data_IF_529044444713
#
_entry.id   IF_529044444713
#
_cell.length_a   1.000
_cell.length_b   1.000
_cell.length_c   1.000
_cell.angle_alpha   90.00
_cell.angle_beta   90.00
_cell.angle_gamma   90.00
#
_symmetry.space_group_name_H-M   'P 1'
#
loop_
_entity.id
_entity.type
_entity.pdbx_description
1 polymer ?
#
# COMPACT_ATOMS: atom_id res chain seq x y z
N UNK A 1 -3.04 -36.86 -57.85
CA UNK A 1 -3.12 -35.49 -58.41
C UNK A 1 -4.40 -34.99 -56.81
N UNK A 2 -4.06 -34.72 -56.31
CA UNK A 2 -4.99 -33.93 -55.26
C UNK A 2 -5.52 -32.88 -55.68
N UNK A 3 -6.74 -32.38 -55.78
CA UNK A 3 -7.43 -30.91 -55.94
C UNK A 3 -7.29 -30.46 -54.63
N UNK A 4 -6.35 -28.91 -54.49
CA UNK A 4 -6.30 -28.29 -53.29
C UNK A 4 -7.43 -27.20 -52.92
N UNK A 5 -8.39 -27.41 -52.26
CA UNK A 5 -9.42 -26.31 -51.98
C UNK A 5 -9.16 -25.57 -51.21
N UNK A 6 -9.26 -23.83 -52.02
CA UNK A 6 -9.22 -22.73 -51.53
C UNK A 6 -10.36 -22.25 -51.01
N UNK A 7 -10.02 -21.69 -49.46
CA UNK A 7 -10.96 -21.00 -48.73
C UNK A 7 -10.74 -19.61 -48.68
N UNK A 8 -12.08 -19.14 -48.60
CA UNK A 8 -11.57 -17.19 -48.91
C UNK A 8 -11.64 -16.91 -47.38
N UNK A 9 -10.33 -15.53 -47.54
CA UNK A 9 -10.11 -15.19 -46.25
C UNK A 9 -10.96 -13.97 -45.94
N UNK A 10 -11.75 -13.99 -45.10
CA UNK A 10 -12.58 -12.80 -44.89
C UNK A 10 -11.68 -12.06 -44.08
N UNK A 11 -11.44 -10.58 -45.18
CA UNK A 11 -10.72 -9.18 -44.20
C UNK A 11 -12.27 -8.66 -43.45
N UNK A 12 -12.03 -9.22 -42.15
CA UNK A 12 -12.60 -7.80 -40.68
C UNK A 12 -12.09 -7.04 -40.60
N UNK A 13 -12.12 -5.52 -41.59
CA UNK A 13 -11.91 -4.37 -41.00
C UNK A 13 -12.55 -4.12 -39.46
N UNK A 14 -11.01 -4.38 -38.50
CA UNK A 14 -11.82 -2.97 -37.32
C UNK A 14 -11.19 -1.85 -37.41
N UNK A 15 -12.85 -1.01 -37.59
CA UNK A 15 -12.87 0.12 -37.08
C UNK A 15 -12.87 0.33 -35.87
N UNK A 16 -11.84 0.88 -35.60
CA UNK A 16 -11.06 1.03 -34.03
C UNK A 16 -11.49 2.57 -33.67
N UNK A 17 -12.88 3.10 -33.14
CA UNK A 17 -12.96 4.24 -32.82
C UNK A 17 -12.00 5.21 -32.00
N UNK A 18 -11.33 6.46 -33.05
CA UNK A 18 -10.69 7.23 -32.15
C UNK A 18 -11.28 8.06 -31.15
N UNK A 19 -10.48 7.27 -29.73
CA UNK A 19 -11.51 8.00 -28.40
C UNK A 19 -10.17 9.45 -28.66
N UNK A 20 -11.36 10.11 -28.77
CA UNK A 20 -10.70 11.79 -28.39
C UNK A 20 -10.00 11.77 -26.69
N UNK A 21 -8.75 11.58 -26.70
CA UNK A 21 -8.19 11.97 -25.45
C UNK A 21 -8.18 13.34 -25.34
N UNK A 22 -9.41 13.65 -24.46
CA UNK A 22 -9.18 15.26 -24.08
C UNK A 22 -8.37 15.00 -22.60
N UNK A 23 -7.39 15.63 -23.01
CA UNK A 23 -6.22 16.13 -22.28
C UNK A 23 -6.98 17.92 -21.45
N UNK A 24 -7.50 16.88 -20.23
CA UNK A 24 -7.70 17.86 -19.50
C UNK A 24 -6.11 18.33 -18.92
N UNK A 25 -5.35 19.70 -19.23
CA UNK A 25 -4.70 20.21 -18.02
C UNK A 25 -5.06 20.60 -17.18
N UNK A 26 -4.75 18.92 -16.58
CA UNK A 26 -4.93 19.43 -15.14
C UNK A 26 -3.78 20.13 -14.53
N UNK A 27 -3.92 20.96 -14.04
CA UNK A 27 -2.27 21.73 -13.23
C UNK A 27 -1.96 20.91 -12.40
N UNK A 28 -0.81 20.46 -12.42
CA UNK A 28 -0.08 19.53 -11.78
C UNK A 28 0.02 19.85 -10.18
N UNK A 29 -0.71 19.29 -9.23
CA UNK A 29 -0.92 19.61 -7.62
C UNK A 29 0.61 20.35 -7.35
N UNK A 30 0.48 21.55 -6.79
CA UNK A 30 2.20 21.95 -6.05
C UNK A 30 2.72 21.05 -5.59
N UNK A 31 3.93 21.11 -6.05
CA UNK A 31 5.04 19.80 -5.10
C UNK A 31 5.11 20.51 -3.90
N UNK A 32 4.89 19.28 -3.30
CA UNK A 32 5.57 19.51 -1.87
C UNK A 32 6.87 19.32 -1.39
N UNK A 33 7.54 20.32 -0.17
CA UNK A 33 8.95 20.06 -0.29
C UNK A 33 9.15 19.40 0.65
N UNK A 34 10.03 18.13 0.22
CA UNK A 34 10.29 17.44 1.08
C UNK A 34 11.22 17.41 2.92
N UNK A 35 10.31 17.14 3.84
CA UNK A 35 11.41 17.52 5.04
C UNK A 35 12.53 16.24 4.53
N UNK A 36 13.68 16.80 5.27
CA UNK A 36 15.07 15.99 5.23
C UNK A 36 15.02 14.90 5.60
N UNK A 37 15.47 13.97 5.04
CA UNK A 37 16.00 12.22 5.18
C UNK A 37 17.20 12.64 5.86
N UNK A 38 17.38 11.76 6.91
CA UNK A 38 18.58 10.85 7.42
C UNK A 38 18.68 9.65 7.61
N UNK A 39 20.16 9.14 7.01
CA UNK A 39 20.09 7.47 6.84
C UNK A 39 21.31 7.49 7.97
N UNK A 40 21.19 6.72 9.08
CA UNK A 40 22.21 5.71 9.98
C UNK A 40 22.61 4.63 9.84
N UNK A 41 23.57 4.37 9.44
CA UNK A 41 24.50 2.87 8.65
C UNK A 41 25.62 2.68 9.75
N UNK A 42 25.40 1.21 9.84
CA UNK A 42 26.87 0.76 10.12
C UNK A 42 27.15 -0.02 8.80
N UNK A 43 28.94 0.65 8.80
CA UNK A 43 29.94 0.35 7.95
C UNK A 43 30.05 -1.22 7.79
N UNK A 44 29.92 -1.90 8.89
CA UNK A 44 29.99 -3.56 8.79
C UNK A 44 28.67 -4.03 8.27
N UNK A 45 27.50 -2.95 8.32
CA UNK A 45 26.87 -4.26 7.00
C UNK A 45 27.12 -4.38 5.71
N UNK A 46 27.19 -5.74 5.46
CA UNK A 46 27.71 -6.18 4.43
C UNK A 46 26.62 -5.39 2.98
N UNK A 47 25.34 -5.42 3.38
CA UNK A 47 24.61 -4.77 2.22
C UNK A 47 24.22 -3.41 2.03
N UNK A 48 25.05 -2.85 3.13
CA UNK A 48 25.66 -1.07 2.80
C UNK A 48 25.63 -0.63 1.76
N UNK A 49 26.30 -1.40 0.80
CA UNK A 49 26.54 -0.85 -0.42
C UNK A 49 25.32 -1.11 -1.59
N UNK A 50 24.64 -1.84 -1.74
CA UNK A 50 23.32 -1.76 -2.26
C UNK A 50 22.15 -1.04 -1.66
N UNK A 51 22.20 -0.95 -0.40
CA UNK A 51 21.59 -0.19 0.12
C UNK A 51 22.03 1.45 -0.35
N UNK A 52 23.11 2.05 -0.16
CA UNK A 52 23.50 2.85 -0.63
C UNK A 52 23.45 3.19 -1.63
N UNK A 53 23.48 2.55 -2.74
CA UNK A 53 23.10 2.62 -4.44
C UNK A 53 21.46 2.76 -3.98
N UNK A 54 20.45 2.49 -3.41
CA UNK A 54 19.20 2.50 -3.59
C UNK A 54 18.81 4.42 -2.98
N UNK A 55 19.33 4.32 -2.13
CA UNK A 55 18.80 5.52 -1.26
C UNK A 55 19.48 6.80 -1.85
N UNK A 56 20.56 6.58 -2.65
CA UNK A 56 21.17 7.55 -3.82
C UNK A 56 20.29 7.83 -5.24
N UNK A 57 19.99 6.78 -5.72
CA UNK A 57 19.14 6.71 -6.82
C UNK A 57 17.69 7.38 -6.45
N UNK A 58 17.01 7.22 -5.22
CA UNK A 58 15.94 7.93 -4.86
C UNK A 58 16.27 9.59 -4.92
N UNK A 59 17.67 9.86 -4.34
CA UNK A 59 18.20 11.18 -4.01
C UNK A 59 18.33 11.97 -5.09
N UNK A 60 18.77 11.22 -5.94
CA UNK A 60 19.05 11.81 -7.70
C UNK A 60 17.84 11.73 -8.39
N UNK A 61 16.60 11.24 -8.05
CA UNK A 61 15.27 11.73 -8.77
C UNK A 61 14.40 12.61 -8.06
N UNK A 62 15.02 13.04 -6.78
CA UNK A 62 14.23 14.30 -5.68
C UNK A 62 15.42 15.15 -5.31
N UNK A 63 15.87 16.05 -6.24
CA UNK A 63 16.93 17.18 -5.96
C UNK A 63 16.31 17.99 -4.77
N UNK A 64 15.05 18.12 -4.59
CA UNK A 64 15.04 18.62 -3.65
C UNK A 64 15.12 17.80 -2.05
N UNK A 65 15.31 16.73 -2.04
CA UNK A 65 15.50 15.72 -1.08
C UNK A 65 16.77 16.21 -0.28
N UNK A 66 16.82 16.96 1.11
CA UNK A 66 18.00 17.21 1.70
C UNK A 66 18.22 15.62 2.66
N UNK A 67 19.10 14.49 1.51
CA UNK A 67 19.40 13.83 2.24
C UNK A 67 20.84 13.59 3.11
N UNK A 68 21.45 13.57 3.98
CA UNK A 68 22.36 13.41 4.89
C UNK A 68 22.82 11.55 5.87
N UNK A 69 23.55 10.99 5.04
CA UNK A 69 24.73 10.04 5.67
C UNK A 69 25.00 10.06 6.72
N UNK A 70 25.05 9.37 8.23
CA UNK A 70 25.76 9.05 9.13
C UNK A 70 26.00 7.48 9.50
N UNK A 71 27.57 7.50 9.40
CA UNK A 71 27.88 6.11 10.33
C UNK A 71 27.81 6.00 11.64
N UNK A 72 27.17 5.41 12.57
CA UNK A 72 27.08 5.68 13.97
C UNK A 72 28.30 4.37 14.44
N UNK A 73 29.12 3.55 13.79
CA UNK A 73 30.19 2.94 14.25
C UNK A 73 31.61 3.04 14.12
N UNK A 74 31.52 5.03 12.88
CA UNK A 74 32.65 5.71 12.85
C UNK A 74 33.49 6.21 14.50
N UNK A 75 34.61 6.20 14.83
CA UNK A 75 35.27 5.96 15.81
C UNK A 75 35.78 7.17 15.48
N UNK A 76 35.56 8.52 14.98
CA UNK A 76 36.11 9.67 15.09
C UNK A 76 35.51 10.17 16.08
N UNK A 77 36.73 10.43 17.68
CA UNK A 77 36.68 10.91 18.78
C UNK A 77 37.12 9.57 19.88
N UNK A 78 37.80 8.30 19.38
CA UNK A 78 38.16 7.67 20.46
C UNK A 78 39.49 8.00 20.86
N UNK A 79 39.75 8.59 22.02
CA UNK A 79 40.81 8.94 22.50
C UNK A 79 41.46 7.69 23.42
N UNK A 80 40.88 6.43 22.78
CA UNK A 80 40.89 4.64 23.72
C UNK A 80 41.19 3.62 22.51
N UNK A 81 42.70 3.17 22.80
CA UNK A 81 43.46 2.10 21.82
C UNK A 81 42.45 1.32 21.81
N UNK A 82 42.13 0.64 20.47
CA UNK A 82 41.33 0.04 20.14
C UNK A 82 41.87 -1.41 20.30
N UNK A 83 43.18 -2.01 20.79
CA UNK A 83 44.01 -2.98 20.77
C UNK A 83 43.12 -3.62 22.44
N UNK A 84 42.91 -2.77 23.43
CA UNK A 84 42.36 -3.26 24.59
C UNK A 84 40.77 -4.27 24.34
N UNK A 85 40.12 -4.23 23.00
CA UNK A 85 38.35 -5.02 23.11
C UNK A 85 39.05 -6.28 22.52
N UNK A 86 38.79 -6.87 23.25
CA UNK A 86 39.37 -8.63 22.59
C UNK A 86 37.85 -9.30 22.56
N UNK A 87 36.37 -8.27 22.78
CA UNK A 87 35.20 -8.95 22.21
C UNK A 87 34.29 -8.39 21.20
N UNK A 88 33.86 -9.41 20.22
CA UNK A 88 32.91 -9.10 18.94
C UNK A 88 31.79 -8.63 19.47
N UNK A 89 32.01 -7.14 19.13
CA UNK A 89 31.05 -6.14 19.32
C UNK A 89 29.43 -6.40 18.86
N UNK A 90 29.34 -7.19 18.38
CA UNK A 90 28.10 -7.82 17.98
C UNK A 90 27.04 -8.44 18.89
N UNK A 91 27.54 -9.14 20.21
CA UNK A 91 26.93 -9.41 21.05
C UNK A 91 26.46 -8.49 22.41
N UNK A 92 27.19 -7.56 22.44
CA UNK A 92 27.13 -6.28 23.02
C UNK A 92 25.63 -5.49 23.08
N UNK A 93 25.61 -5.11 21.97
CA UNK A 93 24.17 -4.30 21.44
C UNK A 93 23.37 -4.62 22.36
N UNK A 94 22.92 -6.20 21.77
CA UNK A 94 21.47 -6.35 23.01
C UNK A 94 21.55 -6.65 24.53
N UNK A 95 22.66 -6.39 24.99
CA UNK A 95 23.63 -6.35 26.82
C UNK A 95 23.34 -4.37 27.23
N UNK A 96 23.17 -3.59 25.90
CA UNK A 96 23.40 -2.23 26.29
C UNK A 96 22.29 -1.82 27.40
N UNK A 97 21.14 -2.16 27.21
CA UNK A 97 20.46 -1.14 28.32
C UNK A 97 20.55 -1.24 29.90
N UNK A 98 21.16 -2.44 30.02
CA UNK A 98 21.62 -2.68 31.76
C UNK A 98 22.83 -2.54 31.94
N UNK A 99 24.17 -2.65 31.04
CA UNK A 99 25.34 -2.32 31.09
C UNK A 99 25.52 -0.48 30.85
N UNK A 100 24.78 -0.31 30.54
CA UNK A 100 24.91 1.12 30.03
C UNK A 100 24.60 2.18 31.50
N UNK A 101 24.12 1.31 32.49
CA UNK A 101 24.22 2.93 33.66
C UNK A 101 25.65 2.21 34.83
N UNK A 102 26.13 1.44 34.68
CA UNK A 102 27.61 1.01 35.12
C UNK A 102 28.91 1.20 34.75
N UNK A 103 28.98 1.46 33.16
CA UNK A 103 30.47 1.15 32.73
C UNK A 103 31.04 2.58 32.61
N UNK A 104 32.11 3.10 33.09
CA UNK A 104 33.06 4.35 33.36
C UNK A 104 33.25 4.15 31.82
N UNK A 105 33.48 3.93 30.91
CA UNK A 105 33.29 4.25 29.67
C UNK A 105 32.99 4.29 28.63
N UNK A 106 32.02 4.65 28.70
CA UNK A 106 30.83 4.76 27.94
C UNK A 106 30.73 6.69 27.21
N UNK A 107 30.65 7.92 27.98
CA UNK A 107 30.97 8.53 27.85
C UNK A 107 31.24 9.06 26.55
N UNK A 108 32.19 8.48 25.76
CA UNK A 108 32.44 8.41 24.44
C UNK A 108 32.31 7.57 23.44
N UNK A 109 31.20 7.22 23.14
CA UNK A 109 30.24 6.84 21.99
C UNK A 109 30.25 7.46 20.79
N UNK A 110 30.54 7.07 20.21
CA UNK A 110 30.12 7.97 18.54
C UNK A 110 28.99 8.65 18.63
N UNK A 111 29.28 10.28 17.85
CA UNK A 111 28.04 10.89 18.29
C UNK A 111 27.10 10.50 17.28
N UNK A 112 27.76 9.97 16.30
CA UNK A 112 26.13 8.87 15.21
C UNK A 112 25.69 8.21 15.91
N UNK A 113 26.11 7.24 16.50
CA UNK A 113 25.26 6.39 17.38
C UNK A 113 24.37 6.90 17.98
N UNK A 114 24.15 8.28 19.20
CA UNK A 114 23.38 8.90 20.01
C UNK A 114 22.71 9.38 19.26
N UNK A 115 22.98 10.13 18.17
CA UNK A 115 21.88 10.81 16.91
C UNK A 115 20.95 9.99 16.70
N UNK A 116 21.24 8.49 16.50
CA UNK A 116 20.66 7.50 16.11
C UNK A 116 19.92 7.01 17.61
N UNK A 117 19.95 6.80 18.34
CA UNK A 117 19.25 6.72 19.67
C UNK A 117 18.32 7.90 19.75
N UNK A 118 18.38 8.56 19.52
CA UNK A 118 17.65 10.14 20.01
C UNK A 118 16.49 10.13 19.29
N UNK A 119 16.88 9.90 17.70
CA UNK A 119 16.05 9.73 16.55
C UNK A 119 15.02 8.46 16.40
N UNK A 120 15.81 6.88 17.12
CA UNK A 120 14.98 6.21 17.39
C UNK A 120 13.78 6.34 18.45
N UNK A 121 14.13 6.78 19.65
CA UNK A 121 13.36 7.48 20.64
C UNK A 121 12.21 8.37 20.50
N UNK A 122 12.43 9.39 19.68
CA UNK A 122 11.27 10.27 19.03
C UNK A 122 10.75 9.99 18.00
N UNK A 123 10.72 9.02 17.52
CA UNK A 123 9.78 8.44 16.37
C UNK A 123 9.52 7.05 17.09
N UNK A 124 9.86 6.50 18.39
CA UNK A 124 9.32 5.24 18.79
C UNK A 124 9.20 3.90 17.96
N UNK A 125 10.89 4.02 17.37
CA UNK A 125 11.48 3.13 16.37
C UNK A 125 11.47 1.69 17.19
N UNK A 126 10.47 0.22 16.84
CA UNK A 126 11.24 -0.66 17.05
C UNK A 126 10.22 -1.46 16.72
N UNK A 127 11.07 -2.93 16.02
CA UNK A 127 12.36 -2.75 15.80
C UNK A 127 13.37 -2.19 15.24
N UNK A 128 14.37 -2.11 15.94
CA UNK A 128 16.24 -1.04 15.87
C UNK A 128 16.34 -2.11 14.67
N UNK A 129 17.48 -1.45 13.54
CA UNK A 129 17.78 -2.08 12.37
C UNK A 129 19.53 -2.03 12.77
N UNK A 130 20.10 -2.60 11.62
CA UNK A 130 21.74 -2.13 11.16
C UNK A 130 21.46 -1.24 9.80
N UNK A 131 20.33 -0.53 9.59
CA UNK A 131 20.33 0.53 8.97
C UNK A 131 19.09 1.31 9.21
N UNK A 132 18.89 2.43 9.31
CA UNK A 132 17.49 3.79 10.15
C UNK A 132 17.64 4.74 9.17
N UNK A 133 16.36 4.96 8.67
CA UNK A 133 16.70 6.07 7.80
C UNK A 133 15.18 6.56 8.23
N UNK A 134 15.15 8.04 8.23
CA UNK A 134 14.31 9.00 8.57
C UNK A 134 13.86 10.11 7.69
N UNK A 135 12.61 10.31 7.71
CA UNK A 135 12.14 11.31 7.19
C UNK A 135 10.88 12.21 7.42
N UNK A 136 10.86 13.12 7.94
CA UNK A 136 9.91 14.23 8.53
C UNK A 136 9.45 12.90 9.71
N UNK A 137 7.93 12.29 9.86
CA UNK A 137 8.03 11.79 10.62
C UNK A 137 7.55 9.89 10.37
N UNK A 138 8.04 9.52 9.25
CA UNK A 138 8.53 8.16 9.22
C UNK A 138 9.54 8.23 9.40
N UNK A 139 9.69 6.31 10.05
CA UNK A 139 11.22 6.04 9.82
C UNK A 139 11.02 4.41 9.29
N UNK A 140 11.92 4.31 8.78
CA UNK A 140 12.22 2.52 7.88
C UNK A 140 13.30 2.27 7.84
N UNK A 141 13.85 0.65 8.40
CA UNK A 141 14.59 -0.08 9.25
C UNK A 141 14.69 -1.50 8.50
N UNK A 142 16.65 -1.34 7.86
CA UNK A 142 16.89 -2.66 7.36
C UNK A 142 17.61 -3.97 8.56
N UNK A 143 17.85 -5.14 8.74
CA UNK A 143 18.18 -5.79 9.58
C UNK A 143 18.30 -7.48 8.71
N UNK A 144 19.65 -7.58 8.34
CA UNK A 144 19.55 -9.23 7.97
C UNK A 144 18.78 -8.90 6.97
N UNK A 145 17.95 -9.92 6.33
CA UNK A 145 17.30 -10.18 5.22
C UNK A 145 15.69 -9.17 5.30
N UNK A 146 15.22 -8.55 6.65
CA UNK A 146 14.56 -7.39 6.60
C UNK A 146 15.13 -5.87 5.59
N UNK A 147 14.91 -5.61 4.27
CA UNK A 147 15.73 -4.35 3.83
C UNK A 147 14.67 -3.71 3.50
N UNK A 148 13.79 -3.10 4.77
CA UNK A 148 12.19 -1.90 4.40
C UNK A 148 13.25 -0.72 3.40
N UNK A 149 14.40 -0.01 4.11
CA UNK A 149 14.99 1.22 3.31
C UNK A 149 14.99 0.67 1.88
N UNK A 150 15.69 -0.12 1.61
CA UNK A 150 15.80 -0.42 0.03
C UNK A 150 14.39 -0.75 -0.78
N UNK A 151 13.37 -1.32 -0.02
CA UNK A 151 11.84 -1.44 -0.77
C UNK A 151 11.20 -0.45 -0.91
N UNK A 152 10.98 0.44 0.36
CA UNK A 152 10.15 1.22 0.85
C UNK A 152 10.21 2.91 0.56
N UNK A 153 11.88 3.23 0.56
CA UNK A 153 11.99 4.26 0.41
C UNK A 153 11.44 5.35 -0.85
N UNK A 154 11.36 5.26 -1.80
CA UNK A 154 11.02 5.59 -2.89
C UNK A 154 9.75 6.10 -2.95
N UNK A 155 8.46 4.62 -2.37
CA UNK A 155 7.50 4.75 -1.97
C UNK A 155 7.15 5.64 -0.93
N UNK A 156 7.94 5.75 -0.30
CA UNK A 156 7.73 7.12 1.16
C UNK A 156 7.50 8.48 0.74
N UNK A 157 8.83 8.91 -0.23
CA UNK A 157 8.81 10.31 -0.69
C UNK A 157 8.51 10.55 -2.15
N UNK A 158 7.47 9.32 -2.49
CA UNK A 158 6.29 9.45 -3.19
C UNK A 158 5.15 9.67 -2.94
N UNK A 159 5.03 8.83 -1.47
CA UNK A 159 3.82 8.98 -0.94
C UNK A 159 3.80 10.65 0.04
N UNK A 160 5.02 11.00 0.16
CA UNK A 160 4.68 12.61 0.88
C UNK A 160 4.94 13.35 0.18
N UNK A 161 5.40 13.55 -1.00
CA UNK A 161 5.26 14.49 -2.16
C UNK A 161 4.15 14.88 -3.05
N UNK A 162 3.17 13.48 -2.83
CA UNK A 162 1.83 13.32 -3.21
C UNK A 162 0.50 12.90 -2.66
N UNK A 163 0.01 13.47 -1.43
CA UNK A 163 -0.31 12.85 -0.52
C UNK A 163 -1.71 12.49 -1.04
N UNK A 164 -2.35 13.62 -1.83
CA UNK A 164 -3.35 13.16 -2.34
C UNK A 164 -3.72 11.86 -3.31
N UNK A 165 -2.24 11.45 -3.62
CA UNK A 165 -2.75 10.39 -4.59
C UNK A 165 -2.61 9.11 -4.00
N UNK A 166 -2.20 9.23 -2.57
CA UNK A 166 -2.13 8.02 -1.70
C UNK A 166 -3.15 7.62 -0.73
N UNK A 167 -3.76 8.85 -0.02
CA UNK A 167 -4.79 8.71 0.88
C UNK A 167 -6.33 9.44 0.51
N UNK A 168 -6.61 9.10 1.37
CA UNK A 168 -8.23 9.30 1.60
C UNK A 168 -9.32 8.92 0.35
N UNK A 169 -10.33 8.98 0.26
CA UNK A 169 -11.25 8.82 -0.94
C UNK A 169 -10.93 9.26 -2.16
N UNK A 170 -10.79 8.66 -3.14
CA UNK A 170 -10.64 9.10 -4.81
C UNK A 170 -12.06 9.38 -5.07
N UNK A 171 -12.23 10.03 -6.15
CA UNK A 171 -13.94 10.10 -7.09
C UNK A 171 -14.27 8.62 -7.11
N UNK A 172 -15.40 8.59 -6.90
CA UNK A 172 -15.43 7.22 -8.06
C UNK A 172 -16.85 7.37 -8.55
N UNK A 173 -17.38 6.40 -9.22
CA UNK A 173 -18.71 6.22 -10.00
C UNK A 173 -19.46 5.25 -9.61
N UNK A 174 -20.29 4.71 -8.87
CA UNK A 174 -21.27 3.85 -8.58
C UNK A 174 -22.41 3.54 -10.03
N UNK A 175 -22.85 4.67 -10.63
CA UNK A 175 -23.53 4.66 -11.71
C UNK A 175 -23.05 3.69 -12.69
N UNK A 176 -21.49 4.26 -13.13
CA UNK A 176 -21.06 3.41 -13.93
C UNK A 176 -20.95 2.16 -13.88
N UNK A 177 -20.05 2.19 -12.49
CA UNK A 177 -19.77 0.89 -12.16
C UNK A 177 -20.98 -0.36 -12.55
N UNK A 178 -22.25 0.12 -11.73
CA UNK A 178 -23.33 -0.44 -11.67
C UNK A 178 -24.42 -1.12 -13.41
N UNK A 179 -23.64 0.16 -14.20
CA UNK A 179 -24.02 -0.53 -15.46
C UNK A 179 -23.12 -1.55 -16.24
N UNK A 180 -21.73 -1.82 -16.07
CA UNK A 180 -20.96 -2.80 -16.53
C UNK A 180 -21.65 -3.97 -15.44
N UNK A 181 -22.20 -3.88 -14.28
CA UNK A 181 -22.25 -5.34 -13.59
C UNK A 181 -23.21 -5.44 -13.42
N UNK A 182 -24.81 -4.99 -13.67
CA UNK A 182 -25.95 -5.06 -13.97
C UNK A 182 -26.51 -4.93 -15.17
N UNK A 183 -25.91 -4.18 -16.08
CA UNK A 183 -26.14 -3.66 -17.77
C UNK A 183 -26.89 -2.81 -17.69
N UNK A 184 -26.93 -2.53 -18.98
CA UNK A 184 -27.26 -0.67 -19.11
C UNK A 184 -28.25 0.37 -18.82
N UNK A 185 -29.37 -0.81 -18.34
CA UNK A 185 -30.46 -0.51 -17.63
C UNK A 185 -30.33 0.01 -15.88
N UNK A 186 -29.70 -0.42 -15.27
CA UNK A 186 -29.18 -0.63 -14.21
C UNK A 186 -29.07 1.07 -13.99
N UNK A 187 -30.06 1.33 -12.51
CA UNK A 187 -29.66 2.40 -11.78
C UNK A 187 -29.53 2.63 -10.10
N UNK A 188 -28.72 3.59 -9.86
CA UNK A 188 -28.18 3.06 -8.47
C UNK A 188 -29.11 4.27 -8.04
N UNK A 189 -29.70 3.90 -6.69
CA UNK A 189 -30.16 4.67 -5.17
C UNK A 189 -29.53 5.18 -4.17
N UNK A 190 -28.87 6.35 -3.80
CA UNK A 190 -28.12 5.66 -2.91
C UNK A 190 -28.88 6.12 -1.14
N UNK A 191 -28.41 5.27 -0.49
CA UNK A 191 -29.13 4.96 0.76
C UNK A 191 -28.88 6.29 2.15
N UNK A 192 -29.51 6.20 2.84
CA UNK A 192 -29.23 7.18 4.25
C UNK A 192 -27.94 7.24 4.33
N UNK A 193 -26.69 8.15 5.05
CA UNK A 193 -25.51 8.00 5.04
C UNK A 193 -25.49 7.17 6.43
N UNK A 194 -24.52 6.29 6.83
CA UNK A 194 -24.52 5.83 8.27
C UNK A 194 -23.23 6.25 8.69
N UNK A 195 -23.23 6.02 10.15
CA UNK A 195 -21.74 6.24 10.82
C UNK A 195 -20.58 5.38 9.95
N UNK A 196 -20.65 4.43 8.93
CA UNK A 196 -20.00 3.97 8.93
C UNK A 196 -19.12 4.55 7.31
N UNK A 197 -17.80 4.44 7.19
CA UNK A 197 -17.29 5.52 5.84
C UNK A 197 -17.93 4.78 4.63
N UNK A 198 -18.40 3.69 4.70
CA UNK A 198 -18.85 2.96 3.26
C UNK A 198 -20.11 3.70 3.13
N UNK A 199 -20.14 3.90 1.56
CA UNK A 199 -21.57 4.52 0.76
C UNK A 199 -21.91 3.30 0.56
N UNK A 200 -22.94 2.74 0.65
CA UNK A 200 -24.25 1.68 0.13
C UNK A 200 -25.29 2.22 -0.80
N UNK A 201 -25.59 1.60 -1.88
CA UNK A 201 -26.30 2.34 -3.05
C UNK A 201 -27.50 0.40 -3.59
N UNK A 202 -28.19 0.75 -3.54
CA UNK A 202 -29.48 -0.07 -4.05
C UNK A 202 -29.34 0.04 -5.57
N UNK A 203 -29.03 -0.92 -5.77
CA UNK A 203 -29.46 -1.00 -7.76
C UNK A 203 -30.55 -1.92 -8.17
N UNK A 204 -31.18 -0.65 -8.90
CA UNK A 204 -32.28 -1.00 -9.96
C UNK A 204 -32.18 -1.00 -11.12
N UNK A 205 -32.90 -2.41 -12.09
CA UNK A 205 -33.16 -2.32 -13.17
C UNK A 205 -34.37 -2.95 -13.25
N UNK A 206 -35.38 -1.65 -14.09
CA UNK A 206 -36.29 -1.54 -14.35
C UNK A 206 -37.26 -1.39 -13.36
N UNK A 207 -37.28 -0.81 -12.12
CA UNK A 207 -38.24 -1.30 -11.20
C UNK A 207 -37.64 -2.53 -10.34
N UNK A 208 -36.99 -3.43 -10.58
CA UNK A 208 -36.51 -4.59 -9.97
C UNK A 208 -34.97 -4.27 -9.12
N UNK A 209 -35.26 -4.59 -7.97
CA UNK A 209 -34.01 -4.11 -7.11
C UNK A 209 -33.24 -5.80 -7.40
N UNK A 210 -31.68 -5.83 -7.77
CA UNK A 210 -31.06 -6.55 -8.28
C UNK A 210 -29.67 -6.85 -7.62
N UNK A 211 -29.42 -6.06 -7.02
CA UNK A 211 -28.47 -5.80 -5.90
C UNK A 211 -28.15 -4.52 -5.23
N UNK A 212 -26.81 -4.23 -4.97
CA UNK A 212 -25.96 -3.23 -3.97
C UNK A 212 -24.85 -3.07 -4.94
N UNK A 213 -24.25 -1.35 -4.83
CA UNK A 213 -22.94 -0.93 -5.76
C UNK A 213 -22.61 -0.89 -3.74
N UNK A 214 -21.45 -0.97 -3.84
CA UNK A 214 -20.44 -0.48 -2.29
C UNK A 214 -19.50 -0.05 -2.48
N UNK A 215 -19.43 1.60 -2.38
CA UNK A 215 -18.08 2.47 -1.76
C UNK A 215 -17.24 2.41 -0.90
N UNK A 216 -16.64 1.33 -0.55
CA UNK A 216 -15.91 0.99 0.15
C UNK A 216 -14.31 1.61 0.64
N UNK A 217 -14.06 2.28 1.68
CA UNK A 217 -12.99 2.89 1.96
C UNK A 217 -12.25 2.12 3.03
N UNK A 218 -10.99 1.69 3.28
CA UNK A 218 -10.41 1.84 4.36
C UNK A 218 -9.19 2.62 4.61
N UNK A 219 -8.80 2.90 5.63
CA UNK A 219 -7.30 3.41 5.85
C UNK A 219 -5.79 2.12 5.67
N UNK A 220 -5.01 2.11 5.35
CA UNK A 220 -3.77 1.19 5.57
C UNK A 220 -2.71 1.66 6.57
N UNK A 221 -2.91 3.00 6.83
CA UNK A 221 -2.35 3.35 7.55
C UNK A 221 -1.04 2.99 7.23
N UNK A 222 -0.24 2.34 6.48
CA UNK A 222 0.70 2.21 6.08
C UNK A 222 2.04 3.48 5.44
N UNK A 223 2.74 4.28 5.64
CA UNK A 223 3.10 5.66 5.16
C UNK A 223 3.80 5.18 3.92
N UNK A 224 4.30 3.99 3.43
CA UNK A 224 4.43 3.60 1.55
C UNK A 224 2.90 3.05 0.79
N UNK A 225 1.99 2.71 1.50
CA UNK A 225 0.69 2.03 1.11
C UNK A 225 -0.47 3.40 0.76
N UNK A 226 -0.79 3.58 -0.56
CA UNK A 226 -2.41 3.90 -0.72
C UNK A 226 -2.89 3.28 0.11
N UNK A 227 -4.22 4.33 0.68
CA UNK A 227 -5.43 3.81 1.49
C UNK A 227 -6.11 3.22 0.12
N UNK A 228 -7.20 1.96 0.84
CA UNK A 228 -7.91 1.42 -0.17
C UNK A 228 -9.15 2.00 -0.35
N UNK A 229 -9.60 2.27 -1.50
CA UNK A 229 -10.91 2.66 -1.92
C UNK A 229 -11.30 1.63 -3.20
N UNK A 230 -12.53 1.14 -3.03
CA UNK A 230 -12.81 0.06 -3.75
C UNK A 230 -14.28 0.33 -3.86
N UNK A 231 -14.76 0.07 -5.56
CA UNK A 231 -16.16 -0.11 -5.63
C UNK A 231 -16.44 -1.75 -5.62
N UNK A 232 -17.70 -2.44 -4.94
CA UNK A 232 -18.08 -3.85 -4.51
C UNK A 232 -19.43 -3.98 -5.35
N UNK A 233 -19.49 -4.70 -6.01
CA UNK A 233 -20.67 -5.40 -6.53
C UNK A 233 -21.44 -6.71 -6.00
N UNK A 234 -22.10 -6.55 -5.46
CA UNK A 234 -23.06 -7.67 -4.44
C UNK A 234 -24.34 -7.99 -4.97
N UNK A 235 -24.93 -9.73 -6.08
CA UNK A 235 -26.16 -9.91 -6.34
C UNK A 235 -27.03 -9.98 -5.12
N UNK A 236 -28.26 -9.74 -5.82
CA UNK A 236 -29.63 -10.24 -4.78
C UNK A 236 -30.16 -11.63 -5.49
N UNK A 237 -30.87 -12.55 -4.86
CA UNK A 237 -30.92 -12.43 -3.54
C UNK A 237 -29.84 -13.34 -2.67
N UNK A 238 -29.10 -13.72 -3.48
CA UNK A 238 -27.60 -14.63 -2.88
C UNK A 238 -26.45 -13.90 -2.22
N UNK A 239 -26.54 -12.57 -2.25
CA UNK A 239 -25.36 -11.75 -1.62
C UNK A 239 -24.01 -12.16 -2.33
N UNK A 240 -24.02 -12.49 -3.32
CA UNK A 240 -22.82 -13.18 -4.21
C UNK A 240 -22.10 -11.68 -4.79
N UNK A 241 -20.49 -11.71 -4.42
CA UNK A 241 -19.51 -11.00 -5.36
C UNK A 241 -19.76 -10.67 -6.66
N UNK A 242 -20.22 -9.94 -7.36
CA UNK A 242 -20.14 -9.73 -9.07
C UNK A 242 -18.69 -9.56 -9.48
N UNK A 243 -17.87 -8.37 -8.26
CA UNK A 243 -16.76 -7.74 -9.00
C UNK A 243 -16.35 -7.01 -7.55
N UNK A 244 -14.86 -6.47 -7.69
CA UNK A 244 -14.41 -5.53 -6.71
C UNK A 244 -13.89 -4.66 -7.66
N UNK A 245 -13.77 -3.44 -7.45
CA UNK A 245 -12.84 -2.57 -8.58
C UNK A 245 -12.46 -1.38 -7.83
N UNK A 246 -11.00 -1.47 -7.55
CA UNK A 246 -10.06 -0.79 -6.85
C UNK A 246 -10.07 0.45 -7.96
N UNK A 247 -10.57 1.61 -7.25
CA UNK A 247 -10.87 3.28 -7.67
C UNK A 247 -9.07 3.72 -7.75
N UNK A 248 -8.35 3.26 -6.81
CA UNK A 248 -6.96 3.19 -7.18
C UNK A 248 -5.65 2.22 -7.74
N UNK A 249 -4.88 1.85 -8.21
CA UNK A 249 -4.33 1.06 -8.26
C UNK A 249 -3.46 0.09 -6.56
N UNK A 250 -3.56 -1.12 -6.65
CA UNK A 250 -3.49 -2.16 -5.06
C UNK A 250 -1.55 -1.99 -5.20
N UNK A 251 -1.60 -1.56 -4.50
CA UNK A 251 0.19 -1.43 -4.17
C UNK A 251 0.80 -2.42 -3.48
N UNK A 252 2.55 -2.41 -3.72
CA UNK A 252 3.26 -3.47 -3.15
C UNK A 252 4.51 -2.00 -2.68
N UNK A 253 4.76 -2.02 -1.58
CA UNK A 253 5.68 -0.63 -0.97
C UNK A 253 5.79 0.75 -1.48
N UNK A 254 4.23 0.95 -1.95
CA UNK A 254 4.00 2.02 -2.94
C UNK A 254 4.31 2.29 -4.43
N UNK A 255 4.64 0.64 -5.24
CA UNK A 255 4.53 0.65 -6.23
C UNK A 255 3.12 -0.19 -7.27
N UNK A 256 2.76 0.54 -7.74
CA UNK A 256 1.51 -0.23 -8.09
C UNK A 256 1.85 -1.53 -8.75
N UNK A 257 0.76 -2.94 -8.34
CA UNK A 257 0.86 -3.61 -8.85
C UNK A 257 0.91 -4.29 -9.93
N UNK A 258 1.39 -5.50 -11.00
CA UNK A 258 1.30 -5.64 -12.17
C UNK A 258 -0.88 -5.67 -12.16
N UNK A 259 -0.68 -5.34 -13.53
CA UNK A 259 -2.76 -5.47 -13.92
C UNK A 259 -3.12 -7.06 -13.34
N UNK A 260 -2.49 -8.14 -14.40
CA UNK A 260 -2.58 -9.82 -14.02
C UNK A 260 -2.31 -9.69 -12.75
N UNK A 261 -1.74 -9.70 -11.92
CA UNK A 261 -1.28 -10.08 -10.51
C UNK A 261 -2.73 -9.24 -9.85
N UNK A 262 -3.46 -8.15 -10.12
CA UNK A 262 -4.48 -7.25 -9.80
C UNK A 262 -5.38 -7.96 -9.61
N UNK A 263 -5.91 -8.71 -11.20
CA UNK A 263 -6.87 -9.11 -11.57
C UNK A 263 -7.01 -10.51 -10.88
N UNK A 264 -6.08 -11.83 -10.85
CA UNK A 264 -5.92 -12.85 -10.07
C UNK A 264 -5.95 -12.39 -8.72
N UNK A 265 -5.47 -11.81 -8.05
CA UNK A 265 -5.89 -11.02 -5.94
C UNK A 265 -7.52 -10.86 -6.56
N UNK A 266 -8.16 -10.03 -7.46
CA UNK A 266 -9.43 -10.04 -7.25
C UNK A 266 -10.62 -10.67 -7.67
N UNK A 267 -10.12 -11.69 -8.27
CA UNK A 267 -10.70 -12.72 -9.33
C UNK A 267 -11.40 -13.81 -7.72
N UNK A 268 -10.82 -13.88 -6.85
CA UNK A 268 -10.58 -14.58 -5.90
C UNK A 268 -11.95 -14.50 -4.72
N UNK A 269 -12.44 -13.19 -5.00
CA UNK A 269 -13.27 -12.62 -4.12
C UNK A 269 -14.52 -12.64 -5.37
N UNK A 270 -14.73 -13.09 -6.29
CA UNK A 270 -16.24 -13.38 -7.61
C UNK A 270 -17.08 -14.70 -6.56
N UNK A 271 -17.87 -14.47 -6.97
CA UNK A 271 -18.87 -15.15 -6.75
C UNK A 271 -19.01 -16.46 -5.20
N UNK A 272 -18.12 -14.98 -4.16
CA UNK A 272 -18.48 -15.32 -2.82
C UNK A 272 -19.44 -14.71 -2.33
N UNK A 273 -20.20 -15.59 -0.86
CA UNK A 273 -21.38 -15.41 -0.44
C UNK A 273 -20.95 -15.39 0.91
N UNK A 274 -21.91 -14.60 1.79
CA UNK A 274 -21.89 -15.04 3.40
C UNK A 274 -22.03 -16.12 4.02
N UNK A 275 -22.65 -16.96 2.93
CA UNK A 275 -22.67 -18.63 3.58
C UNK A 275 -21.27 -19.24 3.28
N UNK A 276 -20.13 -18.65 2.68
CA UNK A 276 -18.80 -19.09 2.26
C UNK A 276 -17.36 -18.37 2.82
N UNK A 277 -17.84 -18.31 4.43
CA UNK A 277 -16.57 -17.23 4.75
C UNK A 277 -15.20 -18.25 4.97
N UNK A 278 -15.38 -19.32 4.88
CA UNK A 278 -14.12 -20.61 5.33
C UNK A 278 -12.79 -20.22 3.85
N UNK A 279 -13.58 -19.48 2.72
CA UNK A 279 -12.63 -19.79 1.79
C UNK A 279 -11.30 -18.94 2.26
N UNK A 280 -9.91 -19.06 2.02
CA UNK A 280 -8.51 -18.29 2.56
C UNK A 280 -8.56 -17.41 0.58
N UNK A 281 -8.41 -16.48 1.10
CA UNK A 281 -7.94 -15.32 0.03
C UNK A 281 -6.31 -15.45 0.10
N UNK A 282 -5.52 -16.07 -1.32
CA UNK A 282 -4.23 -15.78 -1.42
C UNK A 282 -3.47 -14.78 -1.33
N UNK A 283 -3.02 -14.28 -0.26
CA UNK A 283 -2.26 -12.84 -0.02
C UNK A 283 -1.43 -12.92 -1.56
N UNK A 284 -1.29 -11.40 -1.89
CA UNK A 284 -0.03 -11.01 -2.72
C UNK A 284 1.02 -10.70 -1.83
N UNK A 285 2.26 -11.60 -2.02
CA UNK A 285 3.65 -11.76 -1.54
C UNK A 285 4.18 -10.15 -2.11
N UNK A 286 4.53 -9.54 -0.50
CA UNK A 286 4.83 -8.66 -0.02
C UNK A 286 3.81 -7.10 -0.23
N UNK A 287 2.72 -7.74 -0.17
CA UNK A 287 1.08 -6.89 -0.02
C UNK A 287 0.86 -6.98 0.90
N UNK A 288 1.33 -7.82 1.78
CA UNK A 288 0.02 -8.08 3.17
C UNK A 288 -0.88 -7.18 3.62
N UNK A 289 -0.32 -6.03 3.97
CA UNK A 289 -1.04 -5.01 4.24
C UNK A 289 -2.26 -4.79 3.17
N UNK A 290 -2.13 -4.17 1.98
CA UNK A 290 -3.23 -4.29 1.06
C UNK A 290 -4.16 -5.61 0.84
N UNK A 291 -3.54 -6.76 0.73
CA UNK A 291 -4.22 -7.75 0.56
C UNK A 291 -5.01 -7.95 1.62
N UNK A 292 -4.41 -7.95 2.90
CA UNK A 292 -5.47 -8.02 4.05
C UNK A 292 -6.55 -6.87 4.59
N UNK A 293 -5.96 -5.77 4.03
CA UNK A 293 -7.07 -3.99 4.01
C UNK A 293 -8.17 -4.69 2.68
N UNK A 294 -7.84 -5.06 2.17
CA UNK A 294 -8.79 -5.81 0.67
C UNK A 294 -10.04 -6.94 1.41
N UNK A 295 -9.50 -7.89 2.21
CA UNK A 295 -10.21 -9.16 2.20
C UNK A 295 -11.00 -8.19 3.06
N UNK A 296 -10.18 -7.70 4.49
CA UNK A 296 -11.44 -6.85 5.29
C UNK A 296 -12.65 -6.37 4.58
N UNK A 297 -12.10 -5.43 3.73
CA UNK A 297 -13.06 -4.45 3.49
C UNK A 297 -14.25 -5.23 2.42
N UNK A 298 -14.02 -6.19 1.91
CA UNK A 298 -14.71 -6.76 0.93
C UNK A 298 -15.73 -7.93 2.29
N UNK A 299 -15.13 -8.43 3.41
CA UNK A 299 -15.99 -8.96 3.95
C UNK A 299 -17.02 -8.00 5.21
N UNK A 300 -16.51 -6.72 5.24
CA UNK A 300 -17.25 -5.75 6.07
C UNK A 300 -18.36 -5.46 4.90
N UNK A 301 -18.05 -5.60 3.67
CA UNK A 301 -19.24 -5.02 2.46
C UNK A 301 -20.35 -6.30 2.76
N UNK A 302 -19.72 -7.30 2.51
CA UNK A 302 -20.80 -8.25 2.90
C UNK A 302 -21.90 -8.32 4.03
N UNK A 303 -21.15 -8.41 4.97
CA UNK A 303 -21.97 -8.23 6.55
C UNK A 303 -23.01 -6.99 6.12
N UNK A 304 -22.42 -5.72 5.47
CA UNK A 304 -22.86 -4.69 5.95
C UNK A 304 -24.41 -4.32 4.98
N UNK A 305 -24.47 -5.45 3.78
CA UNK A 305 -25.40 -5.93 2.87
C UNK A 305 -26.45 -6.45 3.42
N UNK A 306 -25.83 -7.59 4.17
CA UNK A 306 -26.72 -9.13 4.73
C UNK A 306 -27.22 -8.34 6.06
N UNK A 307 -26.91 -7.26 6.12
CA UNK A 307 -27.87 -6.23 7.65
C UNK A 307 -28.99 -5.83 7.45
N UNK A 308 -28.56 -4.90 6.15
CA UNK A 308 -29.81 -4.26 5.82
C UNK A 308 -30.95 -4.93 4.98
N UNK A 309 -30.08 -6.04 4.00
CA UNK A 309 -31.47 -7.24 3.69
C UNK A 309 -32.28 -7.85 4.88
N UNK A 310 -31.30 -8.03 6.07
CA UNK A 310 -32.20 -8.48 6.95
C UNK A 310 -33.40 -6.95 7.86
N UNK A 311 -32.99 -6.12 7.86
CA UNK A 311 -33.46 -4.77 8.34
C UNK A 311 -34.54 -4.72 8.03
N UNK A 312 -34.50 -4.83 6.13
CA UNK A 312 -35.35 -4.43 4.94
C UNK A 312 -36.56 -5.54 5.32
N UNK A 313 -36.01 -6.94 5.94
CA UNK A 313 -37.50 -8.09 5.53
C UNK A 313 -38.15 -8.10 7.02
N UNK A 314 -37.56 -7.48 7.77
CA UNK A 314 -37.87 -6.69 9.63
C UNK A 314 -38.99 -6.18 8.81
N UNK A 315 -39.02 -5.22 8.11
CA UNK A 315 -39.40 -4.07 7.99
C UNK A 315 -40.96 -4.56 7.60
N UNK A 316 -41.12 -4.95 6.91
CA UNK A 316 -42.57 -5.46 5.85
C UNK A 316 -41.98 -4.77 4.27
N UNK A 317 -43.26 -5.36 3.35
CA UNK A 317 -43.17 -4.26 1.80
C UNK A 317 -43.76 -3.24 2.07
#
# INVERSE_FOLDING_TARGET
MPRRSRRPVCLWACVFPAFLLRGADEAAPPLRILPPAVVYYSKEDPHWPAAEKAIDDVARENPDLKLKKIAFDDVQGYGCNPERWTFPMKSQARFAPTLHRRCPFFGNAPQGYWQLLEAERALSIHPTGDLTLTIGTVALTSKGQRRDVERCFAGVVKSLRFPERGRGRSESDPPAFARRMFGPRARVNATAPQATDDRFYEVDVEGRRVGWIVDAFRAIACPVCCDLHCLVAVSLPDLRILAVDPQRSLERYGVPLDPEETELFLGQFKDRTPASPEVRIDAIVGATKTSRTCEIAVREVLKGVQDRERERKDRGP
#
